data_IF_754001374240
#
_entry.id   IF_754001374240
#
_cell.length_a   1.000
_cell.length_b   1.000
_cell.length_c   1.000
_cell.angle_alpha   90.00
_cell.angle_beta   90.00
_cell.angle_gamma   90.00
#
_symmetry.space_group_name_H-M   'P 1'
#
loop_
_entity.id
_entity.type
_entity.pdbx_description
1 polymer ?
#
# COMPACT_ATOMS: atom_id res chain seq x y z
N UNK A 1 -21.70 -44.86 -2.08
CA UNK A 1 -22.31 -44.01 -2.81
C UNK A 1 -22.82 -42.74 -2.96
N UNK A 2 -23.83 -42.61 -1.60
CA UNK A 2 -24.56 -41.90 -0.97
C UNK A 2 -24.55 -40.87 -0.29
N UNK A 3 -23.13 -41.29 0.43
CA UNK A 3 -22.41 -39.77 1.15
C UNK A 3 -21.64 -38.89 0.41
N UNK A 4 -21.24 -39.54 -0.69
CA UNK A 4 -20.15 -37.98 -1.74
C UNK A 4 -21.28 -37.53 -2.80
N UNK A 5 -22.26 -38.16 -2.91
CA UNK A 5 -23.43 -37.05 -3.42
C UNK A 5 -24.06 -36.12 -2.07
N UNK A 6 -24.24 -36.33 -1.11
CA UNK A 6 -24.38 -35.84 0.04
C UNK A 6 -23.71 -34.51 0.49
N UNK A 7 -22.30 -34.90 0.14
CA UNK A 7 -20.94 -33.92 0.28
C UNK A 7 -21.09 -32.98 -0.57
N UNK A 8 -21.01 -33.40 -2.00
CA UNK A 8 -21.25 -32.65 -3.22
C UNK A 8 -22.44 -31.74 -3.50
N UNK A 9 -23.57 -31.94 -2.59
CA UNK A 9 -24.90 -31.06 -2.59
C UNK A 9 -24.31 -30.05 -1.53
N UNK A 10 -23.63 -30.41 -0.18
CA UNK A 10 -23.35 -29.32 0.35
C UNK A 10 -22.38 -28.19 0.03
N UNK A 11 -21.65 -28.91 -0.61
CA UNK A 11 -20.02 -27.97 -1.65
C UNK A 11 -20.97 -26.96 -2.25
N UNK A 12 -21.83 -27.67 -3.13
CA UNK A 12 -22.57 -26.78 -4.25
C UNK A 12 -23.49 -25.39 -3.56
N UNK A 13 -24.24 -26.23 -2.62
CA UNK A 13 -24.90 -24.84 -1.45
C UNK A 13 -24.08 -23.74 -1.19
N UNK A 14 -23.15 -23.96 -0.58
CA UNK A 14 -22.03 -23.35 -0.18
C UNK A 14 -21.32 -22.33 -0.83
N UNK A 15 -21.18 -22.87 -2.15
CA UNK A 15 -20.69 -22.10 -3.37
C UNK A 15 -21.78 -20.98 -4.11
N UNK A 16 -22.91 -21.38 -3.73
CA UNK A 16 -23.88 -20.69 -4.37
C UNK A 16 -24.61 -19.38 -3.52
N UNK A 17 -24.31 -20.24 -2.25
CA UNK A 17 -24.75 -18.63 -1.36
C UNK A 17 -23.26 -17.76 -1.44
N UNK A 18 -22.53 -18.12 -1.51
CA UNK A 18 -20.70 -17.02 -1.85
C UNK A 18 -21.20 -16.11 -2.77
N UNK A 19 -21.46 -16.98 -4.18
CA UNK A 19 -22.26 -16.37 -5.58
C UNK A 19 -23.01 -15.22 -5.04
N UNK A 20 -23.98 -15.53 -4.83
CA UNK A 20 -25.16 -14.64 -4.24
C UNK A 20 -24.71 -13.61 -3.53
N UNK A 21 -24.09 -13.87 -2.95
CA UNK A 21 -23.37 -12.54 -2.19
C UNK A 21 -22.44 -11.75 -2.58
N UNK A 22 -21.88 -12.35 -3.60
CA UNK A 22 -21.48 -11.48 -4.58
C UNK A 22 -22.36 -10.96 -5.79
N UNK A 23 -23.49 -11.18 -5.82
CA UNK A 23 -24.69 -10.74 -6.83
C UNK A 23 -24.32 -11.53 -8.25
N UNK A 24 -23.74 -12.57 -8.02
CA UNK A 24 -23.59 -13.76 -9.17
C UNK A 24 -25.17 -15.01 -8.88
N UNK A 25 -25.97 -14.80 -9.90
CA UNK A 25 -27.00 -15.61 -10.17
C UNK A 25 -26.58 -16.66 -10.78
N UNK A 26 -25.66 -16.93 -11.40
CA UNK A 26 -26.26 -17.98 -12.50
C UNK A 26 -25.85 -19.58 -12.11
N UNK A 27 -26.19 -20.45 -12.52
CA UNK A 27 -26.61 -21.48 -12.14
C UNK A 27 -25.10 -22.03 -12.57
N UNK A 28 -24.48 -23.07 -12.45
CA UNK A 28 -23.14 -24.06 -12.35
C UNK A 28 -22.87 -25.43 -12.31
N UNK A 29 -22.33 -26.04 -12.89
CA UNK A 29 -21.97 -27.38 -13.28
C UNK A 29 -21.42 -28.15 -11.70
N UNK A 30 -21.72 -28.93 -11.23
CA UNK A 30 -21.13 -29.87 -10.46
C UNK A 30 -19.25 -29.88 -10.63
N UNK A 31 -19.27 -29.71 -12.23
CA UNK A 31 -17.42 -30.22 -12.41
C UNK A 31 -16.72 -29.08 -11.78
N UNK A 32 -17.49 -27.37 -12.19
CA UNK A 32 -17.35 -26.74 -12.34
C UNK A 32 -16.84 -25.79 -10.66
N UNK A 33 -17.62 -26.66 -9.81
CA UNK A 33 -16.86 -26.61 -8.34
C UNK A 33 -15.84 -25.86 -7.61
N UNK A 34 -14.32 -26.99 -8.50
CA UNK A 34 -13.17 -26.59 -7.88
C UNK A 34 -12.56 -25.62 -8.22
N UNK A 35 -13.29 -25.09 -9.91
CA UNK A 35 -12.58 -24.58 -10.63
C UNK A 35 -13.02 -22.87 -10.12
N UNK A 36 -14.35 -22.83 -9.70
CA UNK A 36 -14.86 -21.65 -8.90
C UNK A 36 -14.32 -21.48 -7.65
N UNK A 37 -14.30 -22.54 -6.81
CA UNK A 37 -13.46 -21.55 -5.60
C UNK A 37 -11.98 -21.53 -5.52
N UNK A 38 -11.01 -21.97 -6.61
CA UNK A 38 -10.14 -21.50 -7.19
C UNK A 38 -9.80 -20.37 -7.01
N UNK A 39 -10.86 -19.65 -8.13
CA UNK A 39 -10.92 -18.26 -8.71
C UNK A 39 -11.63 -17.42 -7.34
N UNK A 40 -12.30 -17.53 -6.56
CA UNK A 40 -12.69 -17.12 -5.71
C UNK A 40 -11.77 -16.57 -4.48
N UNK A 41 -10.92 -17.81 -4.20
CA UNK A 41 -10.09 -17.52 -3.40
C UNK A 41 -9.19 -16.77 -3.08
N UNK A 42 -8.49 -16.87 -4.83
CA UNK A 42 -7.37 -16.29 -5.55
C UNK A 42 -7.82 -14.76 -5.34
N UNK A 43 -9.46 -14.43 -5.98
CA UNK A 43 -9.92 -13.18 -6.18
C UNK A 43 -9.77 -12.42 -4.55
N UNK A 44 -10.23 -13.46 -3.64
CA UNK A 44 -10.28 -12.89 -1.70
C UNK A 44 -8.46 -12.26 -1.89
N UNK A 45 -8.26 -13.79 -2.03
CA UNK A 45 -6.52 -13.36 -1.46
C UNK A 45 -5.97 -11.88 -2.35
N UNK A 46 -5.98 -11.86 -3.42
CA UNK A 46 -5.63 -10.32 -4.55
C UNK A 46 -6.11 -8.92 -3.43
N UNK A 47 -7.90 -9.10 -2.78
CA UNK A 47 -7.97 -7.75 -2.60
C UNK A 47 -7.82 -7.36 -1.49
N UNK A 48 -7.25 -8.71 -0.89
CA UNK A 48 -7.09 -8.32 0.69
C UNK A 48 -5.54 -8.12 0.43
N UNK A 49 -4.20 -8.64 -0.10
CA UNK A 49 -2.92 -8.33 -0.23
C UNK A 49 -3.01 -6.61 -1.14
N UNK A 50 -4.08 -6.68 -1.94
CA UNK A 50 -4.81 -4.89 -2.68
C UNK A 50 -4.57 -4.13 -1.30
N UNK A 51 -5.82 -4.22 -0.55
CA UNK A 51 -6.03 -3.43 1.04
C UNK A 51 -4.81 -3.12 1.60
N UNK A 52 -3.86 -4.18 1.95
CA UNK A 52 -2.52 -3.95 2.38
C UNK A 52 -1.55 -3.10 1.65
N UNK A 53 -1.80 -3.44 0.47
CA UNK A 53 -0.73 -3.08 -0.28
C UNK A 53 -1.37 -1.02 -0.33
N UNK A 54 -2.44 -1.24 -0.46
CA UNK A 54 -3.27 0.34 0.00
C UNK A 54 -2.88 0.87 0.85
N UNK A 55 -2.79 0.58 1.85
CA UNK A 55 -2.79 0.96 3.68
C UNK A 55 -1.54 1.17 3.65
N UNK A 56 -0.46 0.59 3.26
CA UNK A 56 0.67 0.63 3.07
C UNK A 56 1.34 1.82 2.53
N UNK A 57 0.96 2.08 1.22
CA UNK A 57 1.04 3.08 0.50
C UNK A 57 0.71 4.62 0.79
N UNK A 58 -0.54 4.31 1.47
CA UNK A 58 -1.08 5.88 1.88
C UNK A 58 -0.15 6.44 2.84
N UNK A 59 0.50 5.23 4.37
CA UNK A 59 1.63 5.67 5.18
C UNK A 59 2.56 6.37 4.83
N UNK A 60 3.23 5.49 3.85
CA UNK A 60 4.35 5.94 3.22
C UNK A 60 4.38 7.06 2.72
N UNK A 61 2.92 7.27 1.53
CA UNK A 61 3.12 9.21 1.29
C UNK A 61 3.15 10.51 2.67
N UNK A 62 2.32 9.76 4.05
CA UNK A 62 2.02 10.47 4.89
C UNK A 62 3.97 10.92 4.91
N UNK A 63 4.18 9.68 5.87
CA UNK A 63 5.80 9.52 6.37
C UNK A 63 6.84 10.56 5.23
N UNK A 64 6.97 10.51 4.18
CA UNK A 64 7.36 10.91 3.56
C UNK A 64 7.09 12.51 3.35
N UNK A 65 5.45 12.68 3.56
CA UNK A 65 5.56 14.15 3.60
C UNK A 65 6.04 15.24 5.03
N UNK A 66 5.61 13.95 6.01
CA UNK A 66 6.29 14.67 7.25
C UNK A 66 7.81 15.11 7.13
N UNK A 67 8.44 14.10 6.42
CA UNK A 67 9.97 14.10 6.50
C UNK A 67 10.16 15.45 5.44
N UNK A 68 9.68 15.64 4.40
CA UNK A 68 9.36 16.57 3.21
C UNK A 68 9.31 18.11 4.31
N UNK A 69 8.41 17.98 4.93
CA UNK A 69 8.17 19.29 5.62
C UNK A 69 9.17 19.63 6.85
N UNK A 70 9.62 18.50 7.40
CA UNK A 70 11.20 19.13 8.06
C UNK A 70 12.51 18.62 7.88
N UNK A 71 12.65 18.28 6.53
CA UNK A 71 14.13 18.42 5.86
C UNK A 71 14.19 19.84 4.86
N UNK A 72 13.11 20.42 4.47
CA UNK A 72 13.09 21.51 3.66
C UNK A 72 13.70 22.85 4.64
N UNK A 73 12.71 23.18 5.75
CA UNK A 73 13.37 24.26 6.04
C UNK A 73 14.59 24.08 6.66
N UNK A 74 15.16 23.09 7.45
CA UNK A 74 16.32 22.70 7.73
C UNK A 74 17.68 22.99 6.54
N UNK A 75 17.25 22.77 5.23
CA UNK A 75 17.90 22.92 4.15
C UNK A 75 18.07 24.25 3.97
N UNK A 76 17.02 25.07 3.70
CA UNK A 76 17.27 26.57 3.70
C UNK A 76 17.82 27.02 5.11
N UNK A 77 17.07 26.70 6.36
CA UNK A 77 18.49 27.01 7.29
C UNK A 77 20.09 27.12 7.12
N UNK A 78 20.22 25.78 7.20
CA UNK A 78 21.85 25.89 6.68
C UNK A 78 22.30 26.46 5.33
N UNK A 79 21.59 26.74 4.39
CA UNK A 79 22.01 27.33 3.39
C UNK A 79 22.34 29.24 3.92
N UNK A 80 21.24 29.32 4.71
CA UNK A 80 21.80 31.02 4.94
C UNK A 80 22.90 30.94 5.87
N UNK A 81 22.95 30.15 7.13
CA UNK A 81 23.99 29.83 7.65
C UNK A 81 25.19 29.85 7.42
N UNK A 82 25.71 28.96 6.09
CA UNK A 82 26.62 28.68 4.89
C UNK A 82 26.74 30.19 4.55
N UNK A 83 26.12 30.66 4.26
CA UNK A 83 26.37 32.09 3.45
C UNK A 83 26.76 33.10 4.51
N UNK A 84 26.08 33.09 5.27
CA UNK A 84 26.71 33.96 6.44
C UNK A 84 27.75 33.76 7.50
N UNK A 85 28.37 32.54 7.41
CA UNK A 85 29.54 32.28 7.91
C UNK A 85 30.87 32.56 6.87
N UNK A 86 30.47 31.93 5.43
CA UNK A 86 31.54 33.08 4.52
C UNK A 86 31.74 34.21 4.41
N UNK A 87 30.52 35.13 4.59
CA UNK A 87 30.66 36.72 4.51
C UNK A 87 31.58 36.71 5.73
N UNK A 88 31.30 36.21 7.17
CA UNK A 88 31.93 36.27 7.86
C UNK A 88 33.52 36.34 8.40
N UNK A 89 33.67 35.02 7.50
CA UNK A 89 35.21 34.82 7.02
C UNK A 89 36.17 35.53 6.14
N UNK A 90 35.25 36.00 5.07
CA UNK A 90 35.47 37.29 4.07
C UNK A 90 36.05 38.36 4.69
N UNK A 91 35.27 38.71 5.56
CA UNK A 91 34.93 40.10 6.69
C UNK A 91 36.35 39.69 7.21
N UNK A 92 36.63 39.06 7.61
CA UNK A 92 38.29 38.85 8.56
C UNK A 92 39.15 38.69 8.16
N UNK A 93 39.24 38.12 6.77
CA UNK A 93 40.19 38.20 5.84
C UNK A 93 40.68 39.48 5.54
N UNK A 94 39.96 40.54 5.05
CA UNK A 94 39.42 41.74 4.59
C UNK A 94 40.20 42.72 5.67
N UNK A 95 39.82 42.71 7.26
CA UNK A 95 40.26 43.07 8.27
C UNK A 95 41.59 43.18 8.67
N UNK A 96 42.27 41.72 8.39
CA UNK A 96 43.17 41.38 8.49
C UNK A 96 44.32 41.71 7.54
N UNK A 97 44.01 41.79 6.30
CA UNK A 97 44.79 42.55 5.75
C UNK A 97 44.84 44.17 5.26
N UNK A 98 44.26 44.60 5.89
CA UNK A 98 44.01 46.02 6.00
C UNK A 98 44.69 46.37 7.45
N UNK A 99 45.13 45.78 7.99
CA UNK A 99 46.71 45.89 9.44
C UNK A 99 47.94 45.47 8.44
#
# INVERSE_FOLDING_TARGET
>A
MSQNTNEISSEYNQLQQQLIKLNYHENFTLESIPLIKKLLNDLFTITENYQILQTKSQTIEKEKWETHCQVEPLKRSFIALTKENNQLHIDLINKKQTL
#
